data_IF_003895141693
#
_entry.id   IF_003895141693
#
_cell.length_a   1.000
_cell.length_b   1.000
_cell.length_c   1.000
_cell.angle_alpha   90.00
_cell.angle_beta   90.00
_cell.angle_gamma   90.00
#
_symmetry.space_group_name_H-M   'P 1'
#
loop_
_entity.id
_entity.type
_entity.pdbx_description
1 polymer ?
#
# COMPACT_ATOMS: atom_id res chain seq x y z
N UNK A 1 16.64 -10.67 -22.32
CA UNK A 1 15.54 -10.09 -22.55
C UNK A 1 14.49 -9.05 -21.21
N UNK A 2 14.26 -8.13 -21.59
CA UNK A 2 14.32 -6.94 -20.50
C UNK A 2 13.26 -7.48 -19.88
N UNK A 3 12.77 -7.79 -18.72
CA UNK A 3 11.70 -8.47 -17.58
C UNK A 3 11.06 -6.77 -17.48
N UNK A 4 10.02 -6.28 -17.16
CA UNK A 4 9.55 -5.69 -16.79
C UNK A 4 7.63 -5.92 -16.44
N UNK A 5 7.82 -5.27 -15.28
CA UNK A 5 6.80 -6.23 -14.21
C UNK A 5 6.08 -3.92 -13.90
N UNK A 6 4.79 -4.14 -14.26
CA UNK A 6 4.27 -2.83 -13.65
C UNK A 6 2.80 -3.61 -12.80
N UNK A 7 2.98 -2.85 -11.67
CA UNK A 7 1.81 -3.33 -10.54
C UNK A 7 1.48 -1.82 -9.94
N UNK A 8 0.57 -0.92 -10.39
CA UNK A 8 0.46 0.68 -10.08
C UNK A 8 -1.48 0.67 -10.14
N UNK A 9 -1.71 1.12 -8.79
CA UNK A 9 -3.48 1.16 -8.93
C UNK A 9 -3.90 1.45 -10.16
N UNK A 10 -4.87 1.08 -10.41
CA UNK A 10 -5.75 1.55 -11.41
C UNK A 10 -6.17 2.89 -11.55
N UNK A 11 -7.19 3.60 -12.75
CA UNK A 11 -7.51 5.10 -12.64
C UNK A 11 -8.87 5.09 -11.70
N UNK A 12 -9.54 3.50 -12.08
CA UNK A 12 -10.48 3.62 -10.74
C UNK A 12 -10.39 3.65 -9.26
N UNK A 13 -9.26 2.98 -9.21
CA UNK A 13 -8.72 2.96 -7.68
C UNK A 13 -8.04 4.21 -7.07
N UNK A 14 -7.41 4.51 -7.80
CA UNK A 14 -6.83 6.16 -7.74
C UNK A 14 -7.80 7.37 -6.99
N UNK A 15 -9.07 7.32 -8.42
CA UNK A 15 -10.16 7.68 -8.14
C UNK A 15 -10.92 7.65 -6.87
N UNK A 16 -10.90 6.75 -6.69
CA UNK A 16 -11.80 5.76 -5.47
C UNK A 16 -11.28 6.76 -4.15
N UNK A 17 -9.52 6.62 -3.42
CA UNK A 17 -8.50 6.92 -2.95
C UNK A 17 -8.40 8.34 -2.51
N UNK A 18 -9.07 9.43 -4.01
CA UNK A 18 -9.18 10.53 -4.16
C UNK A 18 -10.30 11.19 -3.12
N UNK A 19 -11.43 9.96 -2.94
CA UNK A 19 -12.54 10.56 -1.83
C UNK A 19 -12.11 10.82 -0.78
N UNK A 20 -10.91 10.25 0.15
CA UNK A 20 -10.50 10.33 1.48
C UNK A 20 -10.03 11.80 1.29
N UNK A 21 -9.92 12.91 0.35
CA UNK A 21 -9.20 13.82 0.85
C UNK A 21 -11.10 14.86 1.24
N UNK A 22 -10.93 15.28 2.46
CA UNK A 22 -11.29 16.32 3.49
C UNK A 22 -12.08 15.48 4.11
N UNK A 23 -11.62 14.11 4.37
CA UNK A 23 -12.38 13.03 5.14
C UNK A 23 -12.14 13.02 6.31
N UNK A 24 -12.49 12.81 7.45
CA UNK A 24 -11.55 12.77 8.53
C UNK A 24 -12.28 10.98 9.22
N UNK A 25 -10.89 10.49 9.34
CA UNK A 25 -10.93 9.07 10.20
C UNK A 25 -11.27 8.94 11.00
N UNK A 26 -12.64 8.13 11.21
CA UNK A 26 -13.13 8.04 12.58
C UNK A 26 -12.10 6.71 12.94
N UNK A 27 -11.92 5.74 12.34
CA UNK A 27 -11.13 4.57 12.77
C UNK A 27 -10.84 3.78 11.60
N UNK A 28 -9.47 2.91 11.77
CA UNK A 28 -9.03 2.07 11.19
C UNK A 28 -8.71 0.91 11.55
N UNK A 29 -8.65 -0.13 10.81
CA UNK A 29 -8.87 -1.58 11.18
C UNK A 29 -7.62 -1.99 10.66
N UNK A 30 -6.70 -3.53 10.93
CA UNK A 30 -5.54 -3.56 9.93
C UNK A 30 -5.69 -5.26 10.70
N UNK A 31 -5.96 -6.14 9.38
CA UNK A 31 -5.81 -7.11 9.44
C UNK A 31 -4.85 -8.29 9.00
N UNK A 32 -4.03 -8.91 9.60
CA UNK A 32 -3.23 -9.89 8.80
C UNK A 32 -4.02 -10.91 8.29
N UNK A 33 -4.01 -11.17 6.75
CA UNK A 33 -4.06 -12.26 5.68
C UNK A 33 -4.30 -13.72 6.08
N UNK A 34 -4.74 -14.02 7.39
CA UNK A 34 -4.50 -15.37 7.67
C UNK A 34 -5.09 -16.21 7.15
N UNK A 35 -4.41 -17.39 5.79
CA UNK A 35 -5.38 -18.14 5.64
C UNK A 35 -6.96 -17.96 4.62
N UNK A 36 -6.56 -18.12 3.21
CA UNK A 36 -7.33 -18.46 3.00
C UNK A 36 -9.43 -18.59 2.85
N UNK A 37 -9.75 -17.66 3.68
CA UNK A 37 -11.29 -17.09 3.06
C UNK A 37 -11.27 -16.25 2.52
N UNK A 38 -11.95 -15.92 1.60
CA UNK A 38 -12.56 -14.97 0.56
C UNK A 38 -13.67 -14.01 1.58
N UNK A 39 -12.82 -12.95 2.86
CA UNK A 39 -14.15 -12.41 3.09
C UNK A 39 -14.37 -10.98 2.45
N UNK A 40 -15.42 -10.51 2.08
CA UNK A 40 -15.69 -9.23 1.58
C UNK A 40 -15.37 -9.32 -0.19
N UNK A 41 -15.20 -10.37 -1.01
CA UNK A 41 -14.69 -10.34 -2.42
C UNK A 41 -13.36 -10.34 -2.45
N UNK A 42 -12.18 -9.88 -1.97
CA UNK A 42 -10.96 -10.48 -1.38
C UNK A 42 -9.90 -11.48 -1.70
N UNK A 43 -9.37 -11.50 -2.99
CA UNK A 43 -8.10 -12.38 -2.78
C UNK A 43 -7.12 -12.57 -1.79
N UNK A 44 -6.95 -13.64 -0.83
CA UNK A 44 -6.44 -13.20 -0.17
C UNK A 44 -5.52 -14.10 -0.08
N UNK A 45 -3.82 -14.18 -0.60
CA UNK A 45 -2.83 -14.65 -0.67
C UNK A 45 -1.25 -13.88 -0.55
N UNK A 46 -1.59 -13.00 -0.23
CA UNK A 46 0.08 -12.45 0.59
C UNK A 46 0.44 -11.38 1.35
N UNK A 47 -1.15 -10.45 1.23
CA UNK A 47 -0.17 -8.82 2.28
C UNK A 47 -1.22 -8.68 2.64
N UNK A 48 -1.68 -8.21 3.85
CA UNK A 48 -2.88 -7.43 4.81
C UNK A 48 -3.87 -7.01 4.30
N UNK A 49 -4.56 -6.72 5.03
CA UNK A 49 -5.96 -5.99 4.32
C UNK A 49 -6.05 -4.52 5.88
N UNK A 50 -6.11 -3.63 5.16
CA UNK A 50 -6.82 -1.95 6.13
C UNK A 50 -8.37 -1.97 5.77
N UNK A 51 -8.41 -1.57 6.59
CA UNK A 51 -10.37 -0.38 6.80
C UNK A 51 -10.03 0.52 7.23
N UNK A 52 -10.72 1.41 6.36
CA UNK A 52 -10.47 3.03 6.21
C UNK A 52 -11.80 3.30 6.84
N UNK A 53 -12.82 3.76 8.20
CA UNK A 53 -13.62 4.31 8.38
C UNK A 53 -13.60 5.80 8.22
N UNK A 54 -14.79 6.38 7.41
CA UNK A 54 -14.71 7.83 7.73
C UNK A 54 -16.41 8.12 7.88
N UNK A 55 -16.86 8.25 9.18
CA UNK A 55 -18.11 8.31 9.65
C UNK A 55 -19.03 6.95 9.34
N UNK A 56 -19.82 7.47 8.22
CA UNK A 56 -20.70 5.74 7.52
C UNK A 56 -20.00 5.34 6.29
N UNK A 57 -19.19 5.63 5.91
CA UNK A 57 -18.06 5.47 4.50
C UNK A 57 -17.18 4.24 5.53
N UNK A 58 -17.04 3.32 4.58
CA UNK A 58 -15.96 2.39 4.82
C UNK A 58 -15.06 2.39 3.34
N UNK A 59 -13.74 2.40 3.70
CA UNK A 59 -12.62 2.13 2.63
C UNK A 59 -11.67 0.42 2.59
N UNK A 60 -11.76 -0.66 2.34
CA UNK A 60 -10.34 -1.13 2.34
C UNK A 60 -9.58 -0.68 1.29
N UNK A 61 -8.50 -0.80 1.84
CA UNK A 61 -6.88 -1.29 1.07
C UNK A 61 -6.60 -2.67 1.24
N UNK A 62 -5.81 -3.54 0.46
CA UNK A 62 -5.78 -5.00 -0.05
C UNK A 62 -4.32 -4.71 -1.18
N UNK A 63 -3.95 -5.96 -0.53
CA UNK A 63 -2.95 -6.61 -1.97
C UNK A 63 -2.93 -8.24 -2.02
N UNK A 64 -2.92 -7.89 -3.58
CA UNK A 64 -3.40 -9.60 -4.31
C UNK A 64 -1.99 -9.93 -4.68
N UNK A 65 -1.88 -11.03 -4.65
CA UNK A 65 -0.80 -11.63 -5.52
C UNK A 65 -0.98 -12.08 -7.24
N UNK A 66 -0.34 -11.20 -8.41
CA UNK A 66 -0.29 -10.94 -9.33
C UNK A 66 1.20 -11.88 -9.96
N UNK A 67 0.37 -13.08 -10.57
CA UNK A 67 1.71 -13.54 -11.50
C UNK A 67 1.84 -13.02 -12.27
N UNK A 68 3.09 -13.00 -12.63
CA UNK A 68 3.76 -12.52 -13.89
C UNK A 68 3.98 -13.31 -15.07
N UNK A 69 4.72 -13.71 -15.87
CA UNK A 69 4.77 -14.09 -16.86
C UNK A 69 5.61 -15.30 -17.00
N UNK A 70 6.42 -15.52 -15.96
CA UNK A 70 7.40 -16.29 -15.65
C UNK A 70 7.52 -16.99 -14.41
N UNK A 71 5.67 -16.97 -14.24
CA UNK A 71 5.41 -17.23 -12.94
C UNK A 71 5.81 -17.15 -11.12
N UNK A 72 6.26 -16.27 -11.58
CA UNK A 72 6.54 -15.24 -10.57
C UNK A 72 5.41 -14.42 -9.69
N UNK A 73 5.24 -14.51 -8.41
CA UNK A 73 4.32 -13.52 -7.84
C UNK A 73 4.80 -12.01 -7.12
N UNK A 74 3.98 -11.26 -7.65
CA UNK A 74 3.97 -9.84 -6.78
C UNK A 74 3.12 -9.02 -6.22
N UNK A 75 2.85 -8.25 -5.62
CA UNK A 75 1.99 -8.33 -4.72
C UNK A 75 1.79 -6.64 -5.65
N UNK A 76 0.20 -6.71 -5.93
CA UNK A 76 -0.67 -5.55 -6.27
C UNK A 76 -1.37 -5.08 -5.33
N UNK A 77 -1.39 -3.35 -5.05
CA UNK A 77 -1.93 -2.87 -4.17
C UNK A 77 -3.42 -2.52 -4.95
N UNK A 78 -4.60 -2.54 -4.04
CA UNK A 78 -5.87 -2.29 -4.31
C UNK A 78 -6.58 -1.69 -3.67
N UNK A 79 -7.61 -0.79 -3.76
CA UNK A 79 -8.41 -0.16 -3.38
C UNK A 79 -10.03 0.04 -3.75
N UNK A 80 -10.88 -0.59 -2.60
CA UNK A 80 -12.21 -0.43 -2.77
C UNK A 80 -13.17 0.19 -1.49
N UNK A 81 -14.38 0.59 -2.27
CA UNK A 81 -15.30 1.20 -1.23
C UNK A 81 -16.27 -0.04 -0.84
N UNK A 82 -16.45 -0.38 0.44
CA UNK A 82 -17.03 -1.22 1.04
C UNK A 82 -18.32 -0.64 1.79
N UNK A 83 -19.37 -0.74 1.65
CA UNK A 83 -20.85 -0.97 2.40
C UNK A 83 -21.19 -2.50 2.84
N UNK A 84 -20.46 -3.09 3.32
CA UNK A 84 -21.01 -4.27 4.16
C UNK A 84 -20.31 -4.15 5.75
N UNK A 85 -21.31 -4.19 6.49
CA UNK A 85 -22.07 -4.05 7.85
C UNK A 85 -21.27 -5.35 8.58
N UNK A 86 -20.99 -6.15 7.95
CA UNK A 86 -19.86 -7.43 8.17
C UNK A 86 -18.65 -7.46 9.21
N UNK A 87 -18.69 -7.07 10.65
CA UNK A 87 -17.67 -7.09 11.21
C UNK A 87 -17.14 -7.69 11.61
N UNK A 88 -16.62 -8.91 10.26
CA UNK A 88 -15.00 -9.34 10.33
C UNK A 88 -13.63 -9.60 10.51
N UNK A 89 -13.34 -8.28 10.48
CA UNK A 89 -12.03 -7.52 11.16
C UNK A 89 -11.49 -7.77 12.32
N UNK A 90 -10.51 -8.84 12.28
CA UNK A 90 -10.21 -9.27 13.78
C UNK A 90 -8.58 -8.09 13.41
N UNK A 91 -9.29 -6.71 14.06
CA UNK A 91 -7.97 -5.52 14.02
C UNK A 91 -6.82 -6.33 15.09
N UNK A 92 -5.55 -6.51 14.38
CA UNK A 92 -4.56 -6.36 15.31
C UNK A 92 -3.85 -4.90 15.63
N UNK A 93 -4.42 -4.30 15.06
CA UNK A 93 -4.37 -2.13 15.48
C UNK A 93 -5.90 -1.60 15.19
N UNK A 94 -5.73 -0.53 16.08
CA UNK A 94 -7.28 0.13 16.33
C UNK A 94 -6.52 1.20 16.25
N UNK A 95 -6.08 2.61 14.94
CA UNK A 95 -6.33 3.50 15.64
C UNK A 95 -6.98 4.76 15.32
N UNK A 96 -7.74 5.75 16.01
CA UNK A 96 -8.26 6.79 15.60
C UNK A 96 -7.09 7.65 15.18
N UNK A 97 -7.38 8.74 14.43
CA UNK A 97 -7.14 10.15 14.18
C UNK A 97 -7.63 10.68 15.80
N UNK A 98 -7.04 11.71 15.85
CA UNK A 98 -7.60 13.02 17.20
C UNK A 98 -9.12 13.11 16.08
N UNK A 99 -9.58 13.74 17.33
CA UNK A 99 -11.24 14.13 16.80
C UNK A 99 -11.05 16.23 15.83
N UNK A 100 -11.25 15.88 14.94
CA UNK A 100 -11.59 16.94 13.84
C UNK A 100 -10.01 17.08 13.01
N UNK A 101 -9.58 15.60 13.01
CA UNK A 101 -8.28 16.04 11.62
C UNK A 101 -8.69 15.15 10.49
N UNK A 102 -8.55 16.08 9.69
CA UNK A 102 -9.12 15.27 7.96
C UNK A 102 -8.10 15.10 6.99
N UNK A 103 -7.89 14.77 6.17
CA UNK A 103 -6.96 14.31 5.22
C UNK A 103 -7.04 15.35 4.28
N UNK A 104 -5.73 16.16 4.08
CA UNK A 104 -5.76 17.09 3.55
C UNK A 104 -4.66 16.79 1.90
N UNK A 105 -4.14 15.80 2.27
CA UNK A 105 -2.92 15.27 0.78
C UNK A 105 -3.05 13.47 0.85
N UNK A 106 -3.23 13.29 -0.19
CA UNK A 106 -2.82 11.89 -0.35
C UNK A 106 -1.85 11.57 -1.41
N UNK A 107 -0.65 10.68 -1.20
CA UNK A 107 0.39 10.30 -1.83
C UNK A 107 0.23 8.89 -1.98
N UNK A 108 0.82 8.43 -2.96
CA UNK A 108 0.84 7.00 -3.11
C UNK A 108 2.54 6.78 -2.89
N UNK A 109 3.18 5.88 -2.19
CA UNK A 109 4.52 5.22 -2.63
C UNK A 109 4.90 3.94 -3.80
N UNK A 110 6.12 4.86 -4.35
CA UNK A 110 6.25 3.80 -5.25
C UNK A 110 7.64 3.71 -5.30
N UNK A 111 8.19 2.41 -5.59
CA UNK A 111 9.21 1.86 -5.67
C UNK A 111 9.36 1.92 -7.12
N UNK A 112 10.47 2.17 -7.98
CA UNK A 112 10.89 1.79 -8.89
C UNK A 112 12.66 1.08 -9.16
N UNK A 113 12.88 -0.02 -9.19
CA UNK A 113 14.01 -1.11 -8.62
C UNK A 113 14.71 -1.75 -10.30
N UNK A 114 15.91 -1.14 -10.12
CA UNK A 114 16.01 -2.25 -11.66
C UNK A 114 17.34 -3.63 -11.27
N UNK A 115 17.62 -4.26 -11.10
CA UNK A 115 18.32 -5.45 -11.04
C UNK A 115 18.36 -6.24 -11.73
N UNK A 116 19.60 -6.98 -12.17
CA UNK A 116 20.36 -7.97 -12.45
C UNK A 116 20.32 -9.22 -11.99
N UNK A 117 20.17 -10.41 -12.47
CA UNK A 117 19.87 -11.70 -12.04
C UNK A 117 20.52 -12.65 -13.20
N UNK A 118 21.00 -13.74 -12.61
CA UNK A 118 20.98 -14.94 -13.51
C UNK A 118 20.95 -14.73 -15.15
N UNK A 119 19.25 -14.48 -15.40
CA UNK A 119 18.24 -14.53 -15.86
C UNK A 119 18.42 -13.57 -16.95
N UNK A 120 18.56 -12.26 -17.02
CA UNK A 120 18.86 -11.10 -17.37
C UNK A 120 18.55 -9.88 -16.60
N UNK A 121 18.21 -8.71 -17.21
CA UNK A 121 17.51 -7.30 -16.43
C UNK A 121 16.34 -7.29 -15.87
N UNK A 122 16.11 -7.30 -14.90
CA UNK A 122 14.77 -6.97 -14.27
C UNK A 122 14.28 -5.11 -13.87
N UNK A 123 13.40 -5.25 -14.35
CA UNK A 123 12.93 -3.75 -14.15
C UNK A 123 11.71 -3.99 -13.43
N UNK A 124 11.32 -3.44 -11.74
CA UNK A 124 9.87 -3.43 -11.46
C UNK A 124 9.37 -1.83 -11.09
N UNK A 125 7.67 -1.66 -11.20
CA UNK A 125 7.78 -0.51 -11.07
C UNK A 125 6.58 -0.68 -10.24
N UNK A 126 6.03 -0.80 -9.31
CA UNK A 126 5.01 -0.78 -8.03
C UNK A 126 4.79 0.26 -6.98
N UNK A 127 3.43 -0.25 -6.36
CA UNK A 127 2.81 1.26 -6.09
C UNK A 127 2.96 0.12 -4.44
N UNK A 128 3.20 0.38 -3.41
CA UNK A 128 3.66 -0.13 -1.94
C UNK A 128 3.21 0.38 -1.27
N UNK A 129 2.70 1.38 -1.13
CA UNK A 129 1.91 2.22 0.16
C UNK A 129 1.43 3.60 -0.10
N UNK A 130 0.67 3.77 0.78
CA UNK A 130 -0.13 5.68 1.04
C UNK A 130 -0.04 6.35 1.82
N UNK A 131 0.10 7.43 1.83
CA UNK A 131 0.31 8.48 2.53
C UNK A 131 -0.63 9.26 2.82
N UNK A 132 -1.58 9.47 3.80
CA UNK A 132 -2.01 10.38 3.83
C UNK A 132 -1.75 11.46 4.70
N UNK A 133 -1.59 12.74 4.75
CA UNK A 133 -1.20 13.53 5.43
C UNK A 133 -2.51 14.78 6.10
N UNK A 134 -2.46 15.00 7.37
CA UNK A 134 -3.94 15.58 8.14
C UNK A 134 -3.47 16.82 8.28
N UNK A 135 -4.17 17.86 8.05
CA UNK A 135 -4.56 19.52 8.48
C UNK A 135 -3.54 20.18 10.13
N UNK A 136 -3.44 19.00 10.38
CA UNK A 136 -2.50 18.62 11.85
C UNK A 136 -0.99 18.87 11.86
N UNK A 137 -0.69 18.07 10.71
CA UNK A 137 0.51 18.10 9.85
C UNK A 137 1.05 16.59 10.67
N UNK A 138 0.47 15.83 10.94
CA UNK A 138 0.57 14.50 11.23
C UNK A 138 0.97 13.50 9.88
N UNK A 139 1.23 12.56 9.29
CA UNK A 139 1.09 11.31 8.24
C UNK A 139 0.74 10.24 9.13
N UNK A 140 -0.36 9.65 8.64
CA UNK A 140 -0.58 7.78 8.14
C UNK A 140 0.39 7.31 7.07
N UNK A 141 1.22 6.60 7.80
CA UNK A 141 1.61 5.51 6.41
C UNK A 141 0.69 4.13 6.49
N UNK A 142 1.11 3.78 5.10
CA UNK A 142 0.65 2.33 5.48
C UNK A 142 1.37 1.76 3.87
N UNK A 143 2.07 0.60 5.22
CA UNK A 143 2.91 0.11 3.71
C UNK A 143 2.19 -1.21 4.18
N UNK A 144 2.17 -1.85 3.15
CA UNK A 144 1.66 -3.31 3.14
C UNK A 144 3.15 -4.00 2.12
N UNK A 145 3.68 -5.39 2.43
CA UNK A 145 4.90 -6.00 1.89
C UNK A 145 5.02 -7.15 3.21
N UNK A 146 4.05 -8.67 3.13
CA UNK A 146 5.01 -10.03 3.51
C UNK A 146 5.59 -10.65 2.30
N UNK A 147 6.88 -11.11 2.46
CA UNK A 147 7.02 -12.56 2.68
C UNK A 147 8.27 -13.22 3.26
N UNK A 148 7.37 -13.75 4.81
CA UNK A 148 8.15 -14.13 5.64
C UNK A 148 8.90 -13.25 6.75
N UNK A 149 9.07 -12.12 5.97
CA UNK A 149 9.70 -11.26 6.86
C UNK A 149 9.11 -9.81 7.05
N UNK A 150 8.34 -9.31 5.83
CA UNK A 150 8.21 -7.50 5.14
C UNK A 150 7.47 -7.30 5.75
N UNK A 151 8.03 -5.72 6.05
CA UNK A 151 7.25 -4.77 6.73
C UNK A 151 5.92 -4.01 6.41
N UNK A 152 4.63 -4.58 7.19
CA UNK A 152 3.71 -3.80 7.07
C UNK A 152 3.62 -2.40 8.52
N UNK A 153 4.05 -1.63 8.29
CA UNK A 153 4.18 -0.79 9.21
C UNK A 153 2.92 0.70 8.75
N UNK A 154 2.68 0.67 9.73
CA UNK A 154 1.27 1.71 10.25
C UNK A 154 2.11 2.68 10.86
N UNK A 155 2.20 3.70 10.35
CA UNK A 155 3.01 4.63 11.06
C UNK A 155 2.26 5.86 10.98
N UNK A 156 1.73 6.64 12.71
CA UNK A 156 1.15 7.96 12.72
C UNK A 156 2.17 8.70 13.51
N UNK A 157 2.63 9.64 12.98
CA UNK A 157 3.17 10.65 13.14
C UNK A 157 4.25 11.52 12.35
N UNK A 158 4.86 12.44 12.72
CA UNK A 158 5.40 13.25 11.83
C UNK A 158 6.78 12.80 11.19
N UNK A 159 7.55 11.44 11.68
CA UNK A 159 8.34 11.49 10.68
C UNK A 159 8.60 10.13 10.12
N UNK A 160 8.58 10.25 8.72
CA UNK A 160 8.63 9.05 7.99
C UNK A 160 9.88 8.75 7.05
N UNK A 161 10.98 9.36 7.51
CA UNK A 161 12.59 9.65 6.78
C UNK A 161 12.57 8.05 6.27
N UNK A 162 12.60 7.24 7.50
CA UNK A 162 12.94 5.58 7.21
C UNK A 162 12.29 4.92 6.16
N UNK A 163 11.08 5.00 5.29
CA UNK A 163 10.28 4.78 4.59
C UNK A 163 11.75 4.79 3.55
N UNK A 164 12.33 5.55 3.09
CA UNK A 164 13.38 6.17 1.79
C UNK A 164 15.12 5.64 2.13
N UNK A 165 15.27 4.59 3.17
CA UNK A 165 15.87 4.01 3.67
C UNK A 165 16.60 2.36 2.77
N UNK A 166 17.76 2.87 1.74
CA UNK A 166 17.69 1.66 1.14
C UNK A 166 17.49 0.68 1.00
N UNK A 167 18.15 0.53 2.52
CA UNK A 167 18.74 -1.59 2.71
C UNK A 167 17.38 -2.11 3.22
N UNK A 168 16.37 -0.86 3.74
CA UNK A 168 14.58 -1.36 4.10
C UNK A 168 14.17 -1.83 3.11
N UNK A 169 14.24 -1.42 2.04
CA UNK A 169 13.51 -1.24 0.83
C UNK A 169 14.29 -2.83 0.09
N UNK A 170 15.64 -2.96 -0.33
CA UNK A 170 16.02 -4.30 -0.55
C UNK A 170 15.96 -5.32 0.01
N UNK A 171 15.95 -5.07 1.98
CA UNK A 171 15.35 -6.32 2.57
C UNK A 171 13.85 -6.86 1.81
N UNK A 172 12.99 -5.69 1.99
CA UNK A 172 11.68 -6.01 1.21
C UNK A 172 11.49 -7.47 0.26
N UNK A 173 12.25 -6.49 -0.72
CA UNK A 173 12.25 -6.99 -2.25
C UNK A 173 13.03 -8.35 -2.12
N UNK A 174 14.11 -8.94 -0.84
CA UNK A 174 14.69 -9.78 -0.96
C UNK A 174 15.98 -9.75 -2.09
N UNK A 175 16.42 -8.51 -2.38
CA UNK A 175 17.28 -8.45 -3.98
C UNK A 175 18.70 -7.95 -2.69
N UNK A 176 19.72 -8.92 -3.33
CA UNK A 176 21.62 -8.83 -2.92
C UNK A 176 21.71 -7.59 -3.01
N UNK A 177 22.46 -6.77 -2.43
CA UNK A 177 22.19 -5.21 -3.01
C UNK A 177 23.41 -5.21 -4.02
N UNK A 178 24.54 -5.83 -4.27
CA UNK A 178 25.57 -6.10 -5.63
C UNK A 178 24.70 -6.17 -6.75
N UNK A 179 23.29 -6.48 -6.58
CA UNK A 179 22.68 -7.02 -8.20
C UNK A 179 21.84 -5.59 -8.43
N UNK A 180 21.20 -4.91 -7.39
CA UNK A 180 20.72 -3.99 -8.17
C UNK A 180 21.33 -2.42 -8.92
N UNK A 181 21.24 -1.88 -10.15
CA UNK A 181 21.63 -1.01 -10.74
C UNK A 181 20.95 0.06 -10.90
N UNK A 182 19.42 0.26 -10.31
CA UNK A 182 19.28 1.41 -10.00
C UNK A 182 17.93 0.89 -8.97
N UNK A 183 17.80 2.19 -7.78
CA UNK A 183 16.55 2.14 -6.80
C UNK A 183 16.32 3.58 -6.39
N UNK A 184 15.11 3.41 -6.50
CA UNK A 184 14.25 5.10 -6.35
C UNK A 184 12.66 4.69 -5.64
N UNK A 185 12.40 5.27 -4.47
CA UNK A 185 11.59 5.51 -3.87
C UNK A 185 10.85 6.71 -3.82
N UNK A 186 9.91 7.27 -4.88
CA UNK A 186 8.99 8.38 -4.80
C UNK A 186 7.90 8.11 -4.32
N UNK A 187 7.53 9.72 -3.95
CA UNK A 187 5.76 9.48 -3.63
C UNK A 187 4.89 10.37 -4.83
N UNK A 188 3.96 10.01 -5.26
CA UNK A 188 3.18 10.52 -6.27
C UNK A 188 2.10 11.20 -6.04
N UNK A 189 1.27 12.44 -5.60
CA UNK A 189 0.84 13.13 -4.94
C UNK A 189 -0.54 13.02 -5.87
N UNK A 190 -1.82 12.63 -5.28
CA UNK A 190 -2.65 12.29 -6.40
C UNK A 190 -3.58 13.69 -5.65
N UNK A 191 -3.57 13.98 -7.16
CA UNK A 191 -4.38 15.64 -7.87
C UNK A 191 -6.01 15.40 -8.22
N UNK A 192 -6.70 15.84 -7.81
CA UNK A 192 -8.37 15.26 -8.28
C UNK A 192 -7.84 16.22 -9.70
N UNK A 193 -8.31 15.20 -10.66
CA UNK A 193 -8.32 14.81 -11.85
C UNK A 193 -9.73 16.65 -12.44
N UNK A 194 -9.28 17.55 -12.47
CA UNK A 194 -10.31 18.40 -12.88
C UNK A 194 -10.91 17.85 -14.23
N UNK A 195 -11.75 16.77 -14.57
CA UNK A 195 -12.82 16.49 -15.54
C UNK A 195 -13.73 17.23 -15.42
#
# INVERSE_FOLDING_TARGET
>A
MIRDITLLLVPKEKILIQQLKGKMISDMQIDLADTKEIKNNCYYNMCLSAKITCLEEEFAFYSEAVKTFDDEEFPRLHFNYFKDDSNDFKPLYTGSTRKEDYVEEIEVIHDHIEWMEHSGPWNLKIDVGILLTFKSNNYLFISLLDSSVGLMETYYGNDISWIFDREAILDIYMIEPESVSHLKRDRVKLTRETG
#
